data_IF_543519593286
#
_entry.id   IF_543519593286
#
_cell.length_a   1.000
_cell.length_b   1.000
_cell.length_c   1.000
_cell.angle_alpha   90.00
_cell.angle_beta   90.00
_cell.angle_gamma   90.00
#
_symmetry.space_group_name_H-M   'P 1'
#
loop_
_entity.id
_entity.type
_entity.pdbx_description
1 polymer ?
#
# COMPACT_ATOMS: atom_id res chain seq x y z
N UNK A 1 2.36 12.52 -17.46
CA UNK A 1 2.39 12.44 -17.30
C UNK A 1 1.92 11.83 -16.86
N UNK A 2 1.61 11.20 -16.61
CA UNK A 2 1.47 10.88 -16.32
C UNK A 2 0.61 9.94 -15.80
N UNK A 3 1.05 8.99 -15.56
CA UNK A 3 0.62 8.65 -14.50
C UNK A 3 0.11 8.62 -13.15
N UNK A 4 -0.60 9.73 -13.61
CA UNK A 4 -1.20 10.28 -12.32
C UNK A 4 -2.25 9.10 -11.40
N UNK A 5 -2.97 8.75 -12.71
CA UNK A 5 -3.87 7.24 -12.29
C UNK A 5 -3.63 6.29 -11.18
N UNK A 6 -2.21 6.13 -11.29
CA UNK A 6 -1.72 4.93 -10.54
C UNK A 6 -0.99 5.77 -9.48
N UNK A 7 -0.28 6.99 -9.49
CA UNK A 7 -0.03 7.57 -8.56
C UNK A 7 -0.33 7.06 -6.84
N UNK A 8 -1.94 7.73 -6.85
CA UNK A 8 -2.63 7.52 -5.54
C UNK A 8 -2.55 6.20 -4.86
N UNK A 9 -2.95 5.24 -5.64
CA UNK A 9 -2.99 4.05 -5.06
C UNK A 9 -1.41 3.51 -4.85
N UNK A 10 -0.38 4.07 -5.47
CA UNK A 10 0.86 3.34 -5.30
C UNK A 10 1.26 3.74 -3.82
N UNK A 11 0.57 5.59 -3.41
CA UNK A 11 1.65 5.96 -2.52
C UNK A 11 0.74 5.38 -1.36
N UNK A 12 -0.68 5.26 -1.53
CA UNK A 12 -1.69 4.46 -0.23
C UNK A 12 -0.97 3.27 0.17
N UNK A 13 -0.65 2.35 -0.76
CA UNK A 13 -0.14 1.27 -0.91
C UNK A 13 1.14 1.23 -0.02
N UNK A 14 1.99 1.81 -0.72
CA UNK A 14 3.21 1.94 -0.02
C UNK A 14 3.47 2.22 1.57
N UNK A 15 2.89 3.47 1.53
CA UNK A 15 1.93 3.86 3.42
C UNK A 15 1.92 2.99 3.96
N UNK A 16 0.65 2.40 3.45
CA UNK A 16 -0.36 1.59 4.73
C UNK A 16 0.84 -0.17 4.61
N UNK A 17 1.80 -0.20 3.77
CA UNK A 17 2.68 -1.48 4.07
C UNK A 17 3.67 -1.11 4.71
N UNK A 18 4.12 0.39 4.89
CA UNK A 18 5.26 0.79 6.02
C UNK A 18 4.63 0.45 7.09
N UNK A 19 3.39 1.18 7.50
CA UNK A 19 2.87 1.18 8.73
C UNK A 19 2.60 -0.30 9.19
N UNK A 20 2.30 -1.23 8.72
CA UNK A 20 1.96 -2.48 8.94
C UNK A 20 3.44 -3.01 9.21
N UNK A 21 4.56 -2.95 8.65
CA UNK A 21 5.62 -3.00 9.07
C UNK A 21 6.18 -2.75 10.06
N UNK A 22 5.99 -1.48 10.24
CA UNK A 22 6.77 -0.29 12.06
C UNK A 22 5.79 -0.98 13.01
N UNK A 23 4.23 -1.43 12.56
CA UNK A 23 3.33 -1.91 13.53
C UNK A 23 3.90 -3.68 14.67
N UNK A 24 4.78 -4.09 13.33
CA UNK A 24 4.83 -5.40 13.28
C UNK A 24 6.13 -5.35 14.15
N UNK A 25 6.55 -4.11 14.30
CA UNK A 25 8.16 -4.31 15.39
C UNK A 25 9.45 -4.65 13.90
N UNK A 26 9.25 -4.54 12.81
CA UNK A 26 9.85 -5.37 11.58
C UNK A 26 10.77 -4.31 11.50
N UNK A 27 11.91 -3.96 11.26
CA UNK A 27 13.10 -3.00 10.68
C UNK A 27 13.11 -3.39 8.61
N UNK A 28 13.67 -2.28 8.14
CA UNK A 28 13.55 -2.41 6.90
C UNK A 28 14.76 -3.73 6.73
N UNK A 29 15.86 -4.05 7.68
CA UNK A 29 16.01 -4.83 7.26
C UNK A 29 15.97 -6.40 7.35
N UNK A 30 15.34 -6.39 8.22
CA UNK A 30 14.74 -7.59 8.81
C UNK A 30 13.72 -8.10 7.63
N UNK A 31 12.85 -6.95 7.16
CA UNK A 31 11.60 -7.26 5.73
C UNK A 31 12.65 -7.60 4.94
N UNK A 32 13.46 -6.93 4.36
CA UNK A 32 14.15 -7.94 3.26
C UNK A 32 14.76 -8.75 3.26
N UNK A 33 15.62 -9.19 4.16
CA UNK A 33 15.62 -10.70 4.99
C UNK A 33 14.88 -11.67 4.92
N UNK A 34 13.76 -11.48 5.30
CA UNK A 34 12.52 -12.34 5.37
C UNK A 34 11.60 -12.25 4.06
N UNK A 35 11.84 -11.33 3.11
CA UNK A 35 11.33 -11.36 1.64
C UNK A 35 12.72 -11.51 0.31
N UNK A 36 13.66 -11.74 1.27
CA UNK A 36 15.03 -12.02 -0.02
C UNK A 36 15.01 -10.72 -1.18
N UNK A 37 14.54 -9.56 -0.34
CA UNK A 37 14.61 -8.59 -1.53
C UNK A 37 15.72 -7.65 -1.38
N UNK A 38 15.76 -7.06 -1.99
CA UNK A 38 17.18 -5.46 -1.84
C UNK A 38 16.46 -4.46 -1.09
N UNK A 39 17.33 -4.17 -0.39
CA UNK A 39 16.65 -2.99 0.49
C UNK A 39 16.12 -1.73 -0.88
N UNK A 40 16.86 -1.04 -1.82
CA UNK A 40 16.48 -0.72 -2.64
C UNK A 40 14.83 -1.17 -3.09
N UNK A 41 14.80 -1.99 -3.42
CA UNK A 41 13.68 -2.66 -3.81
C UNK A 41 12.32 -2.10 -2.86
N UNK A 42 12.33 -2.76 -1.40
CA UNK A 42 12.09 -2.21 -0.14
C UNK A 42 11.27 -0.85 -0.29
N UNK A 43 12.40 0.13 -0.51
CA UNK A 43 12.39 1.71 -0.20
C UNK A 43 11.40 1.98 -1.55
N UNK A 44 11.56 1.76 -3.14
CA UNK A 44 10.58 2.06 -3.82
C UNK A 44 8.89 1.64 -3.63
N UNK A 45 8.54 0.38 -2.85
CA UNK A 45 7.59 0.04 -2.89
C UNK A 45 7.09 1.23 -1.32
N UNK A 46 7.64 1.51 -0.44
CA UNK A 46 6.88 2.07 0.76
C UNK A 46 6.96 3.64 0.25
N UNK A 47 8.03 4.04 -1.08
CA UNK A 47 7.77 5.62 -1.08
C UNK A 47 6.81 5.54 -2.28
N UNK A 48 5.68 4.60 -2.70
CA UNK A 48 5.05 4.67 -4.28
C UNK A 48 5.61 4.68 -4.95
N UNK A 49 6.73 4.86 -5.44
CA UNK A 49 7.65 4.81 -6.60
C UNK A 49 7.98 3.83 -7.83
N UNK A 50 6.70 2.68 -7.30
CA UNK A 50 6.80 1.74 -8.27
C UNK A 50 5.34 0.80 -8.04
N UNK A 51 4.51 0.47 -9.14
CA UNK A 51 3.84 -1.08 -9.07
C UNK A 51 4.03 -2.12 -8.52
N UNK A 52 3.05 -2.53 -8.16
CA UNK A 52 2.96 -4.02 -7.37
C UNK A 52 2.80 -5.06 -7.75
N UNK A 53 2.62 -6.47 -7.64
CA UNK A 53 2.24 -7.22 -7.62
C UNK A 53 0.98 -7.73 -7.11
N UNK A 54 0.26 -8.52 -6.88
CA UNK A 54 -0.50 -8.90 -5.99
C UNK A 54 -0.03 -9.86 -5.03
N UNK A 55 0.67 -10.50 -5.67
CA UNK A 55 1.78 -11.74 -5.03
C UNK A 55 3.09 -11.05 -4.18
N UNK A 56 3.51 -10.09 -4.47
CA UNK A 56 4.08 -9.28 -3.67
C UNK A 56 3.63 -8.73 -2.39
N UNK A 57 2.20 -8.44 -2.52
CA UNK A 57 1.95 -7.60 -1.09
C UNK A 57 1.46 -9.06 -0.46
N UNK A 58 0.97 -10.32 -0.54
CA UNK A 58 0.76 -11.27 0.22
C UNK A 58 1.96 -11.72 0.72
N UNK A 59 3.22 -11.84 0.22
CA UNK A 59 4.41 -11.99 0.77
C UNK A 59 4.52 -11.12 1.78
N UNK A 60 4.57 -9.60 1.88
CA UNK A 60 5.06 -9.13 2.47
C UNK A 60 3.85 -9.45 4.06
N UNK A 61 2.57 -8.89 3.39
CA UNK A 61 1.14 -9.33 4.12
C UNK A 61 1.90 -10.48 5.68
N UNK A 62 2.41 -11.65 5.06
CA UNK A 62 2.73 -12.51 5.12
C UNK A 62 3.47 -11.92 6.67
N UNK A 63 4.78 -11.52 6.25
CA UNK A 63 6.12 -11.32 6.87
C UNK A 63 5.23 -10.52 8.14
N UNK A 64 4.45 -9.56 7.79
CA UNK A 64 4.05 -8.49 9.15
C UNK A 64 3.09 -9.13 9.98
N UNK A 65 2.19 -10.51 9.15
CA UNK A 65 1.20 -10.35 10.17
C UNK A 65 -0.24 -9.92 9.94
N UNK A 66 -0.28 -9.70 9.09
CA UNK A 66 -1.73 -8.71 8.93
C UNK A 66 -2.48 -9.56 8.18
N UNK A 67 -4.25 -9.37 8.35
CA UNK A 67 -4.81 -9.88 8.84
C UNK A 67 -5.80 -10.28 7.71
N UNK A 68 -6.49 -11.40 7.43
CA UNK A 68 -7.28 -11.77 6.23
C UNK A 68 -7.78 -10.63 5.11
N UNK A 69 -8.42 -9.35 6.14
CA UNK A 69 -9.49 -8.14 5.38
C UNK A 69 -8.11 -7.14 5.07
N UNK A 70 -7.41 -6.97 5.14
CA UNK A 70 -6.12 -6.54 5.08
C UNK A 70 -5.62 -7.42 3.89
N UNK A 71 -5.51 -7.95 3.94
CA UNK A 71 -4.52 -8.46 2.54
C UNK A 71 -5.55 -8.38 1.79
N UNK A 72 -6.96 -8.64 1.56
CA UNK A 72 -8.30 -8.20 0.84
C UNK A 72 -7.53 -7.03 0.04
N UNK A 73 -7.83 -6.24 0.97
CA UNK A 73 -8.01 -4.59 0.72
C UNK A 73 -6.29 -4.45 0.23
N UNK A 74 -5.46 -4.72 0.39
CA UNK A 74 -3.93 -4.13 -0.20
C UNK A 74 -4.04 -5.00 -1.28
N UNK A 75 -4.31 -6.18 -1.71
CA UNK A 75 -3.83 -7.19 -3.44
C UNK A 75 -5.13 -6.10 -4.05
N UNK A 76 -6.67 -5.69 -3.73
CA UNK A 76 -7.09 -4.90 -4.54
C UNK A 76 -6.38 -3.76 -4.86
N UNK A 77 -5.77 -2.97 -4.26
CA UNK A 77 -4.83 -1.79 -4.19
C UNK A 77 -3.41 -2.20 -4.80
N UNK A 78 -2.75 -3.06 -4.21
CA UNK A 78 -1.63 -3.54 -5.36
C UNK A 78 -2.31 -3.69 -7.20
N UNK A 79 -3.73 -3.88 -7.63
CA UNK A 79 -4.69 -4.23 -9.09
C UNK A 79 -4.18 -3.01 -9.28
N UNK A 80 -4.89 -2.04 -8.57
CA UNK A 80 -5.23 -0.80 -9.08
C UNK A 80 -3.73 0.12 -9.25
N UNK A 81 -2.30 -0.51 -8.93
CA UNK A 81 -1.20 0.44 -9.11
C UNK A 81 -0.56 0.31 -10.31
N UNK A 82 -1.06 -0.72 -11.12
CA UNK A 82 -0.86 -0.94 -12.49
C UNK A 82 -1.87 -0.22 -13.40
N UNK A 83 -2.80 0.55 -12.87
CA UNK A 83 -3.91 0.46 -13.68
C UNK A 83 -4.25 1.87 -13.39
N UNK A 84 -3.90 2.93 -15.12
CA UNK A 84 -3.98 4.08 -14.99
C UNK A 84 -5.37 4.62 -14.81
N UNK A 85 -6.14 4.32 -15.13
CA UNK A 85 -7.77 4.56 -15.69
C UNK A 85 -8.26 3.54 -14.77
N UNK A 86 -7.77 3.69 -13.09
CA UNK A 86 -8.19 2.63 -12.33
C UNK A 86 -9.65 2.93 -11.60
N UNK A 87 -10.13 4.48 -11.82
CA UNK A 87 -11.58 4.83 -11.29
C UNK A 87 -12.17 4.29 -12.74
N UNK A 88 -12.21 4.40 -13.83
CA UNK A 88 -13.18 3.77 -14.70
C UNK A 88 -13.35 2.47 -14.32
N UNK A 89 -13.00 1.39 -13.98
CA UNK A 89 -13.14 0.39 -14.04
C UNK A 89 -14.04 0.03 -12.48
N UNK A 90 -14.47 1.25 -12.10
CA UNK A 90 -15.19 0.59 -10.97
C UNK A 90 -16.93 1.34 -11.28
N UNK A 91 -16.82 1.89 -11.91
CA UNK A 91 -18.07 2.85 -12.48
C UNK A 91 -18.19 3.56 -11.38
N UNK A 92 -19.75 3.20 -10.81
CA UNK A 92 -19.89 4.44 -9.84
C UNK A 92 -19.94 3.78 -8.53
N UNK A 93 -19.13 2.74 -8.09
CA UNK A 93 -19.16 1.89 -7.57
C UNK A 93 -17.72 2.22 -6.64
N UNK A 94 -17.41 2.05 -5.22
CA UNK A 94 -16.48 2.82 -4.36
C UNK A 94 -15.30 1.29 -4.70
N UNK A 95 -13.94 1.35 -5.44
CA UNK A 95 -13.30 0.46 -4.98
C UNK A 95 -13.35 0.35 -3.68
N UNK A 96 -12.91 -1.21 -2.43
CA UNK A 96 -12.78 -1.45 -1.37
C UNK A 96 -11.40 -0.34 -0.63
N UNK A 97 -10.30 -0.01 -1.39
CA UNK A 97 -9.14 0.46 -1.50
C UNK A 97 -9.33 2.09 -0.97
N UNK A 98 -10.51 2.49 -1.36
CA UNK A 98 -10.66 3.57 -1.77
C UNK A 98 -11.19 4.00 0.11
N UNK A 99 -11.71 3.12 0.32
CA UNK A 99 -11.76 3.56 2.13
C UNK A 99 -10.87 3.20 2.68
N UNK A 100 -9.63 2.79 2.71
CA UNK A 100 -8.45 2.68 3.04
C UNK A 100 -7.95 3.78 3.13
N UNK A 101 -8.02 4.77 1.59
CA UNK A 101 -7.42 6.38 1.37
C UNK A 101 -7.98 6.90 2.08
N UNK A 102 -9.39 7.15 2.38
CA UNK A 102 -10.54 8.20 3.47
C UNK A 102 -9.68 8.19 4.56
N UNK A 103 -9.73 6.95 4.96
CA UNK A 103 -9.66 6.68 6.32
C UNK A 103 -7.97 7.41 6.94
N UNK A 104 -7.15 6.73 5.61
CA UNK A 104 -5.77 7.33 6.32
C UNK A 104 -5.71 8.67 5.86
N UNK A 105 -6.11 9.63 5.14
CA UNK A 105 -6.43 10.72 4.87
C UNK A 105 -7.03 11.48 6.31
N UNK A 106 -8.10 11.04 6.63
CA UNK A 106 -8.76 11.18 8.22
C UNK A 106 -7.82 11.24 9.19
N UNK A 107 -7.09 10.30 9.71
CA UNK A 107 -6.11 10.32 10.26
C UNK A 107 -4.99 10.95 10.68
N UNK A 108 -4.47 11.35 8.81
CA UNK A 108 -3.31 12.31 8.95
C UNK A 108 -3.70 13.64 9.07
N UNK A 109 -5.43 14.19 9.25
CA UNK A 109 -5.67 15.25 8.92
C UNK A 109 -6.30 15.23 10.97
N UNK A 110 -6.65 14.39 11.87
CA UNK A 110 -6.78 14.13 12.62
C UNK A 110 -5.63 14.45 13.51
N UNK A 111 -4.45 13.81 12.86
CA UNK A 111 -2.48 14.21 13.78
C UNK A 111 -2.70 15.29 13.89
N UNK A 112 -2.95 16.29 12.68
CA UNK A 112 -2.78 17.70 12.71
C UNK A 112 -3.66 18.16 13.54
N UNK A 113 -4.12 18.23 13.68
CA UNK A 113 -5.07 19.02 14.36
C UNK A 113 -4.71 18.73 15.93
N UNK A 114 -4.36 18.20 16.72
CA UNK A 114 -3.84 18.00 17.85
C UNK A 114 -2.32 18.77 18.31
N UNK A 115 -1.97 19.20 17.08
CA UNK A 115 -0.84 19.95 17.14
C UNK A 115 -1.08 21.28 17.39
#
# INVERSE_FOLDING_TARGET
MEDRGSTVPRRLLGRHLRQLREEAGITVRGACKALEWSGQKLWRIEKGLTSMRALDVKAMCEVYGADEKTVEALTALAKATKDRGWWHAYGDTVPAWFELYVSMEQSATGLRIYH
#
